data_IF_762125405166
#
_entry.id   IF_762125405166
#
_cell.length_a   1.000
_cell.length_b   1.000
_cell.length_c   1.000
_cell.angle_alpha   90.00
_cell.angle_beta   90.00
_cell.angle_gamma   90.00
#
_symmetry.space_group_name_H-M   'P 1'
#
loop_
_entity.id
_entity.type
_entity.pdbx_description
1 polymer ?
#
# COMPACT_ATOMS: atom_id res chain seq x y z
N UNK A 1 16.12 2.41 10.73
CA UNK A 1 16.83 3.86 11.21
C UNK A 1 16.06 4.50 12.05
N UNK A 2 16.55 4.75 13.23
CA UNK A 2 15.56 5.46 13.86
C UNK A 2 15.64 7.03 14.30
N UNK A 3 14.22 7.53 14.51
CA UNK A 3 13.96 8.78 14.64
C UNK A 3 12.96 9.16 16.19
N UNK A 4 12.74 10.21 16.63
CA UNK A 4 11.64 10.76 17.70
C UNK A 4 10.72 11.51 17.37
N UNK A 5 9.59 11.55 17.22
CA UNK A 5 8.81 12.65 16.42
C UNK A 5 7.23 12.11 17.54
N UNK A 6 6.02 13.18 17.34
CA UNK A 6 5.26 13.42 17.71
C UNK A 6 3.77 12.64 17.33
N UNK A 7 2.98 11.71 17.65
CA UNK A 7 1.83 11.51 17.18
C UNK A 7 0.90 12.69 16.66
N UNK A 8 0.71 12.34 15.59
CA UNK A 8 0.25 14.12 15.09
C UNK A 8 -1.58 13.36 15.32
N UNK A 9 -2.47 14.70 15.14
CA UNK A 9 -3.96 14.53 15.21
C UNK A 9 -4.49 13.59 13.94
N UNK A 10 -5.57 12.83 14.16
CA UNK A 10 -6.24 12.26 12.66
C UNK A 10 -6.38 13.24 11.32
N UNK A 11 -7.36 14.43 12.14
CA UNK A 11 -6.65 15.45 10.73
C UNK A 11 -6.25 16.77 11.38
N UNK A 12 -6.10 17.46 10.51
CA UNK A 12 -5.74 17.69 9.13
C UNK A 12 -4.07 16.60 8.83
N UNK A 13 -3.48 16.68 9.75
CA UNK A 13 -1.83 15.87 9.45
C UNK A 13 -2.13 14.24 9.93
N UNK A 14 -2.33 13.35 9.03
CA UNK A 14 -2.40 11.77 9.09
C UNK A 14 -1.10 11.25 9.32
N UNK A 15 -0.37 11.67 10.29
CA UNK A 15 1.21 11.11 10.23
C UNK A 15 2.30 11.41 11.43
N UNK A 16 3.23 10.52 11.26
CA UNK A 16 4.81 10.66 12.18
C UNK A 16 5.50 11.54 10.82
N UNK A 17 5.90 12.93 11.54
CA UNK A 17 7.23 13.96 11.03
C UNK A 17 8.55 12.86 11.14
N UNK A 18 8.83 12.91 9.53
CA UNK A 18 10.49 12.20 9.41
C UNK A 18 11.22 13.52 9.21
N UNK A 19 12.49 13.71 9.91
CA UNK A 19 13.05 14.27 9.71
C UNK A 19 13.72 14.48 8.19
N UNK A 20 13.93 15.61 7.82
CA UNK A 20 14.81 15.42 6.11
C UNK A 20 15.96 14.57 5.96
N UNK A 21 16.67 14.54 6.75
CA UNK A 21 17.92 13.96 7.08
C UNK A 21 17.67 12.67 7.37
N UNK A 22 16.61 11.70 8.06
CA UNK A 22 16.18 10.43 7.80
C UNK A 22 15.90 10.14 6.57
N UNK A 23 15.03 10.99 5.76
CA UNK A 23 14.44 10.67 4.31
C UNK A 23 15.74 10.22 3.39
N UNK A 24 16.72 11.19 3.50
CA UNK A 24 18.29 11.10 2.49
C UNK A 24 18.99 9.99 2.76
N UNK A 25 18.98 10.03 4.19
CA UNK A 25 19.89 8.57 4.61
C UNK A 25 19.12 7.11 4.19
N UNK A 26 17.89 7.03 3.89
CA UNK A 26 17.21 6.00 3.50
C UNK A 26 17.55 5.65 1.96
N UNK A 27 18.09 6.91 1.50
CA UNK A 27 18.60 6.39 0.28
C UNK A 27 17.51 6.15 -1.09
N UNK A 28 16.23 6.31 -1.03
CA UNK A 28 15.30 5.99 -2.01
C UNK A 28 14.15 7.12 -2.45
N UNK A 29 15.12 8.15 -2.46
CA UNK A 29 14.80 9.85 -2.95
C UNK A 29 13.62 10.25 -2.16
N UNK A 30 12.63 11.09 -2.28
CA UNK A 30 12.16 11.66 -1.63
C UNK A 30 10.87 11.27 -1.20
N UNK A 31 10.17 10.33 -1.47
CA UNK A 31 9.41 9.57 -1.35
C UNK A 31 9.50 7.86 -1.25
N UNK A 32 10.31 7.56 -0.35
CA UNK A 32 10.89 5.83 -0.66
C UNK A 32 9.25 5.26 -0.08
N UNK A 33 9.55 3.98 -0.55
CA UNK A 33 8.70 2.81 0.21
C UNK A 33 9.33 2.79 1.31
N UNK A 34 8.66 1.91 2.63
CA UNK A 34 9.56 2.30 3.67
C UNK A 34 8.77 1.03 4.40
N UNK A 35 9.12 0.32 5.91
CA UNK A 35 8.58 -0.42 6.68
C UNK A 35 9.03 0.44 7.90
N UNK A 36 7.69 0.83 8.25
CA UNK A 36 7.68 1.32 9.40
C UNK A 36 7.05 0.57 10.93
N UNK A 37 8.04 0.77 12.03
CA UNK A 37 7.67 -0.17 13.09
C UNK A 37 7.31 0.94 14.40
N UNK A 38 6.72 0.66 15.08
CA UNK A 38 6.52 1.74 16.79
C UNK A 38 5.83 0.64 17.59
N UNK A 39 6.34 0.48 18.40
CA UNK A 39 6.44 -0.18 19.83
C UNK A 39 5.84 -1.57 19.49
N UNK A 40 6.28 -2.00 18.44
CA UNK A 40 6.53 -3.42 18.12
C UNK A 40 5.60 -3.77 17.08
N UNK A 41 4.73 -2.86 16.50
CA UNK A 41 3.82 -2.89 15.57
C UNK A 41 4.53 -2.96 14.01
N UNK A 42 4.23 -3.53 13.14
CA UNK A 42 5.03 -3.14 11.62
C UNK A 42 4.09 -2.73 10.59
N UNK A 43 4.83 -2.16 9.50
CA UNK A 43 3.36 -1.49 8.95
C UNK A 43 4.35 -1.03 7.50
N UNK A 44 3.99 -1.54 6.22
CA UNK A 44 4.52 -1.05 5.15
C UNK A 44 3.57 0.06 4.22
N UNK A 45 4.50 1.22 4.02
CA UNK A 45 3.40 2.61 3.56
C UNK A 45 4.76 2.83 2.62
N UNK A 46 4.63 4.58 2.23
CA UNK A 46 5.02 5.40 1.55
C UNK A 46 5.50 6.66 2.24
N UNK A 47 6.91 7.44 2.68
CA UNK A 47 6.46 8.71 2.72
C UNK A 47 5.86 9.23 1.83
N UNK A 48 4.87 10.10 2.64
CA UNK A 48 4.49 11.52 1.91
C UNK A 48 5.04 12.80 1.51
N UNK A 49 4.68 13.39 0.93
CA UNK A 49 5.05 15.11 1.35
C UNK A 49 3.72 16.02 1.33
N UNK A 50 3.45 16.62 2.55
CA UNK A 50 2.28 17.67 2.62
C UNK A 50 3.03 19.05 3.21
N UNK A 51 2.93 20.07 2.38
CA UNK A 51 3.37 21.32 2.51
C UNK A 51 4.75 21.17 3.05
N UNK A 52 5.40 20.69 2.46
CA UNK A 52 6.88 20.64 2.62
C UNK A 52 6.97 19.64 3.71
N UNK A 53 6.82 18.98 4.48
CA UNK A 53 6.88 17.93 5.25
C UNK A 53 7.09 16.83 4.72
N UNK A 54 7.33 15.81 5.59
CA UNK A 54 7.75 14.44 5.30
C UNK A 54 6.94 13.69 6.28
N UNK A 55 5.96 13.04 5.74
CA UNK A 55 4.98 11.95 7.00
C UNK A 55 5.50 10.62 6.77
N UNK A 56 5.01 10.02 7.73
CA UNK A 56 4.68 8.89 7.08
C UNK A 56 2.87 8.65 7.89
N UNK A 57 2.18 7.82 6.98
CA UNK A 57 0.94 7.95 7.41
C UNK A 57 1.12 6.50 8.50
N UNK A 58 -0.31 7.40 9.76
CA UNK A 58 -0.59 6.32 10.27
C UNK A 58 -2.50 6.31 10.87
N UNK A 59 -2.88 5.67 10.10
CA UNK A 59 -3.81 4.62 10.68
C UNK A 59 -4.78 4.47 11.64
N UNK A 60 -5.88 5.07 11.70
CA UNK A 60 -6.63 4.39 13.08
C UNK A 60 -6.06 2.89 13.66
N UNK A 61 -6.23 2.39 12.69
CA UNK A 61 -5.49 0.39 12.76
C UNK A 61 -4.10 0.61 13.34
N UNK A 62 -3.43 1.28 12.66
CA UNK A 62 -1.99 1.21 13.57
C UNK A 62 -1.89 1.78 14.58
N UNK A 63 -2.55 3.22 14.68
CA UNK A 63 -2.73 3.24 16.35
C UNK A 63 -2.77 2.91 17.31
N UNK A 64 -4.34 2.09 17.38
CA UNK A 64 -4.86 0.88 18.00
C UNK A 64 -3.67 0.11 18.20
N UNK A 65 -2.73 -0.67 16.90
CA UNK A 65 -2.48 -1.91 17.43
C UNK A 65 -0.58 -1.28 17.74
N UNK A 66 -0.30 0.04 17.62
CA UNK A 66 0.97 0.17 18.13
C UNK A 66 0.75 1.14 19.45
N UNK A 67 -0.72 1.28 19.89
CA UNK A 67 -0.92 1.32 21.41
C UNK A 67 -0.64 2.90 21.77
N UNK A 68 -0.57 4.14 20.92
CA UNK A 68 -0.43 5.46 20.93
C UNK A 68 -1.62 6.38 20.98
N UNK A 69 -1.53 7.43 21.27
CA UNK A 69 -1.84 8.05 21.12
C UNK A 69 -1.83 9.67 20.29
N UNK A 70 -2.40 10.41 20.10
CA UNK A 70 -2.51 11.52 19.57
C UNK A 70 -1.53 12.44 21.29
N UNK A 71 -0.21 13.59 20.39
CA UNK A 71 0.49 13.89 21.65
C UNK A 71 1.79 13.14 22.12
N UNK A 72 1.75 11.39 21.90
CA UNK A 72 2.54 11.30 22.41
C UNK A 72 3.94 11.30 21.58
N UNK A 73 4.78 11.52 22.05
CA UNK A 73 6.41 11.37 21.63
C UNK A 73 6.70 9.75 21.90
N UNK A 74 6.88 9.53 20.38
CA UNK A 74 7.56 7.75 19.55
C UNK A 74 9.14 7.85 19.29
N UNK A 75 9.89 6.78 19.63
CA UNK A 75 10.75 6.25 18.97
C UNK A 75 9.89 5.28 17.44
N UNK A 76 10.60 5.67 16.38
CA UNK A 76 9.78 5.21 15.06
C UNK A 76 11.36 4.79 14.27
N UNK A 77 10.76 3.20 14.12
CA UNK A 77 12.41 2.52 13.70
C UNK A 77 11.44 2.54 12.01
N UNK A 78 12.36 2.96 11.45
CA UNK A 78 11.90 3.41 9.42
C UNK A 78 13.00 2.73 8.80
N UNK A 79 13.10 1.64 7.68
CA UNK A 79 13.54 0.94 6.72
C UNK A 79 13.15 0.65 5.45
N UNK A 80 14.11 1.00 4.49
CA UNK A 80 13.54 1.38 3.07
C UNK A 80 12.79 -0.12 2.44
N UNK A 81 12.07 -0.14 1.85
CA UNK A 81 11.53 -1.17 1.70
C UNK A 81 11.70 -1.57 0.46
N UNK A 82 13.29 -1.99 0.09
CA UNK A 82 13.00 -2.56 -1.24
C UNK A 82 12.51 -4.09 -1.28
N UNK A 83 11.87 -4.88 -0.58
CA UNK A 83 11.31 -6.06 -0.89
C UNK A 83 10.59 -6.01 -2.33
N UNK A 84 10.13 -6.98 -3.06
CA UNK A 84 9.75 -7.32 -4.54
C UNK A 84 8.39 -7.25 -4.19
N UNK A 85 7.69 -6.23 -4.79
CA UNK A 85 6.10 -6.22 -4.68
C UNK A 85 5.40 -7.41 -5.30
N UNK A 86 5.75 -8.76 -5.15
CA UNK A 86 4.72 -9.59 -5.92
C UNK A 86 3.43 -9.66 -5.83
N UNK A 87 2.66 -10.05 -6.73
CA UNK A 87 1.08 -9.81 -6.35
C UNK A 87 1.15 -11.20 -7.00
N UNK A 88 0.94 -11.95 -5.81
CA UNK A 88 0.31 -13.62 -6.26
C UNK A 88 -0.71 -13.32 -6.39
N UNK A 89 -1.09 -14.11 -7.48
CA UNK A 89 -2.12 -13.95 -8.50
C UNK A 89 -3.42 -15.31 -7.82
N UNK A 90 -4.05 -15.54 -7.01
CA UNK A 90 -4.91 -16.53 -6.91
C UNK A 90 -5.11 -17.18 -7.94
N UNK A 91 -5.21 -18.69 -8.03
CA UNK A 91 -5.42 -19.80 -9.01
C UNK A 91 -6.66 -19.74 -9.81
N UNK A 92 -8.02 -19.13 -9.22
CA UNK A 92 -9.53 -18.73 -9.76
C UNK A 92 -9.24 -17.55 -10.65
N UNK A 93 -8.57 -16.42 -10.22
CA UNK A 93 -8.25 -15.13 -10.95
C UNK A 93 -7.16 -15.52 -12.06
N UNK A 94 -6.51 -16.77 -12.09
CA UNK A 94 -5.69 -16.79 -12.84
C UNK A 94 -6.42 -17.56 -14.26
N UNK A 95 -6.44 -18.51 -13.74
CA UNK A 95 -7.85 -19.44 -14.49
C UNK A 95 -9.02 -18.64 -15.29
N UNK A 96 -9.53 -17.49 -14.71
CA UNK A 96 -10.13 -16.73 -15.81
C UNK A 96 -10.24 -15.87 -16.09
N UNK A 97 -8.78 -15.15 -15.86
CA UNK A 97 -7.68 -14.25 -16.79
C UNK A 97 -6.67 -15.29 -18.20
N UNK A 98 -6.64 -16.21 -18.05
CA UNK A 98 -6.33 -17.34 -18.86
C UNK A 98 -7.43 -18.00 -19.83
N UNK A 99 -8.46 -17.41 -19.57
CA UNK A 99 -9.78 -17.43 -20.68
C UNK A 99 -9.94 -16.74 -21.27
N UNK A 100 -9.55 -15.80 -21.15
CA UNK A 100 -9.46 -14.32 -21.47
C UNK A 100 -8.33 -13.76 -21.92
N UNK A 101 -8.05 -13.44 -23.00
CA UNK A 101 -6.11 -12.93 -23.99
C UNK A 101 -6.55 -11.27 -23.62
N UNK A 102 -7.65 -11.30 -23.74
CA UNK A 102 -7.90 -9.50 -23.76
C UNK A 102 -7.36 -9.31 -22.29
N UNK A 103 -8.47 -9.53 -21.85
CA UNK A 103 -8.52 -9.19 -20.33
C UNK A 103 -7.21 -9.70 -19.57
N UNK A 104 -6.46 -10.94 -19.92
CA UNK A 104 -4.74 -11.24 -19.42
C UNK A 104 -3.91 -10.43 -19.85
N UNK A 105 -3.91 -9.67 -21.12
CA UNK A 105 -3.01 -8.58 -21.47
C UNK A 105 -3.30 -7.19 -21.25
N UNK A 106 -4.38 -6.79 -20.83
CA UNK A 106 -5.08 -5.73 -19.72
C UNK A 106 -3.94 -5.79 -18.23
N UNK A 107 -4.45 -6.97 -17.63
CA UNK A 107 -4.12 -6.89 -16.42
C UNK A 107 -2.48 -7.18 -16.81
N UNK A 108 -1.33 -7.97 -17.10
CA UNK A 108 -0.67 -7.89 -17.35
C UNK A 108 0.46 -6.59 -17.43
N UNK A 109 -0.34 -5.50 -18.05
CA UNK A 109 0.21 -4.12 -18.06
C UNK A 109 -0.10 -3.25 -16.85
N UNK A 110 -1.03 -3.77 -15.80
CA UNK A 110 -1.17 -3.21 -14.96
C UNK A 110 -0.02 -2.53 -13.72
N UNK A 111 0.19 -1.33 -13.77
CA UNK A 111 1.57 -1.44 -12.23
C UNK A 111 0.95 -2.77 -10.92
N UNK A 112 2.05 -2.88 -10.65
CA UNK A 112 1.99 -4.12 -9.18
C UNK A 112 0.69 -3.75 -8.49
N UNK A 113 0.68 -2.10 -8.01
CA UNK A 113 -0.18 -1.36 -6.99
C UNK A 113 -1.88 -2.28 -7.51
N UNK A 114 -2.26 -1.75 -8.85
CA UNK A 114 -3.49 -2.06 -9.24
C UNK A 114 -3.67 -3.14 -9.27
N UNK A 115 -2.50 -4.56 -10.04
CA UNK A 115 -2.52 -5.65 -9.80
C UNK A 115 -3.45 -5.94 -8.19
N UNK A 116 -2.57 -5.94 -7.37
CA UNK A 116 -2.71 -6.05 -6.22
C UNK A 116 -4.66 -5.53 -5.26
N UNK A 117 -4.40 -4.33 -5.90
CA UNK A 117 -6.38 -3.78 -5.65
C UNK A 117 -7.05 -5.14 -6.19
N UNK A 118 -6.73 -5.55 -7.41
CA UNK A 118 -8.09 -6.67 -7.58
C UNK A 118 -7.57 -7.70 -6.79
N UNK A 119 -6.46 -8.14 -6.57
CA UNK A 119 -6.67 -9.72 -5.67
C UNK A 119 -6.87 -9.19 -4.50
N UNK A 120 -6.49 -8.17 -3.76
CA UNK A 120 -6.83 -8.04 -2.15
C UNK A 120 -8.82 -7.73 -2.55
N UNK A 121 -9.44 -7.17 -3.21
CA UNK A 121 -10.67 -7.08 -3.54
C UNK A 121 -11.51 -8.76 -4.15
N UNK A 122 -10.76 -9.89 -4.30
CA UNK A 122 -11.13 -11.19 -4.73
C UNK A 122 -11.35 -11.89 -3.62
N UNK A 123 -9.91 -11.95 -3.05
CA UNK A 123 -9.50 -12.41 -1.64
C UNK A 123 -10.11 -11.88 -0.38
N UNK A 124 -10.83 -10.61 -0.30
CA UNK A 124 -11.66 -10.39 1.14
C UNK A 124 -12.61 -10.83 0.91
N UNK A 125 -12.99 -12.03 -0.74
CA UNK A 125 -14.63 -12.07 -0.74
C UNK A 125 -14.50 -13.43 0.33
N UNK A 126 -15.21 -13.49 0.91
CA UNK A 126 -15.24 -14.84 1.77
C UNK A 126 -16.63 -16.29 1.33
N UNK A 127 -17.66 -15.37 0.53
CA UNK A 127 -18.56 -16.42 0.43
C UNK A 127 -17.93 -16.75 -1.62
N UNK A 128 -17.79 -17.55 -1.60
CA UNK A 128 -17.83 -18.12 -3.97
C UNK A 128 -18.18 -17.60 -4.37
N UNK A 129 -19.41 -17.26 -3.94
CA UNK A 129 -20.71 -16.32 -5.07
C UNK A 129 -20.18 -14.92 -5.19
N UNK A 130 -19.55 -14.82 -3.92
CA UNK A 130 -19.04 -13.31 -4.29
C UNK A 130 -17.91 -13.14 -5.18
N UNK A 131 -16.95 -13.90 -4.82
CA UNK A 131 -16.02 -13.84 -5.10
C UNK A 131 -15.75 -14.42 -6.55
N UNK A 132 -16.60 -15.07 -7.09
CA UNK A 132 -17.03 -15.45 -8.71
C UNK A 132 -17.12 -13.95 -9.56
N UNK A 133 -18.73 -13.33 -8.79
CA UNK A 133 -18.81 -11.73 -9.36
C UNK A 133 -17.89 -10.96 -9.48
N UNK A 134 -16.40 -10.77 -7.89
CA UNK A 134 -15.88 -9.70 -8.40
C UNK A 134 -14.88 -10.04 -9.57
N UNK A 135 -14.56 -11.85 -9.49
CA UNK A 135 -13.48 -11.54 -10.71
C UNK A 135 -14.30 -11.61 -12.20
N UNK A 136 -15.43 -11.73 -12.32
CA UNK A 136 -15.96 -11.29 -13.48
C UNK A 136 -15.94 -9.84 -13.55
N UNK A 137 -16.58 -8.91 -12.53
CA UNK A 137 -16.22 -7.68 -12.66
C UNK A 137 -14.88 -7.05 -13.08
N UNK A 138 -14.01 -7.84 -12.60
CA UNK A 138 -12.37 -7.42 -12.83
C UNK A 138 -12.22 -8.07 -14.13
N UNK A 139 -12.80 -8.85 -14.63
CA UNK A 139 -12.81 -9.09 -16.37
C UNK A 139 -13.04 -7.81 -17.03
N UNK A 140 -14.63 -7.69 -16.72
CA UNK A 140 -15.34 -6.12 -17.52
C UNK A 140 -14.60 -5.50 -17.42
N UNK A 141 -13.96 -4.83 -16.31
CA UNK A 141 -13.03 -3.54 -15.80
C UNK A 141 -11.97 -3.78 -17.38
N UNK A 142 -11.69 -4.83 -16.93
CA UNK A 142 -10.11 -4.54 -17.49
C UNK A 142 -10.18 -4.79 -19.18
N UNK A 143 -11.20 -5.25 -19.83
CA UNK A 143 -11.94 -5.48 -21.44
C UNK A 143 -12.28 -3.98 -21.85
N UNK A 144 -12.84 -3.33 -20.92
CA UNK A 144 -13.33 -2.14 -21.02
C UNK A 144 -12.11 -0.59 -20.86
N UNK A 145 -10.49 -1.50 -20.49
CA UNK A 145 -9.58 -0.51 -20.43
C UNK A 145 -8.97 -0.50 -22.10
N UNK A 146 -9.01 1.07 -22.60
CA UNK A 146 -8.78 1.34 -23.95
C UNK A 146 -6.88 1.22 -24.06
N UNK A 147 -6.33 0.58 -25.31
CA UNK A 147 -5.19 0.46 -25.12
C UNK A 147 -4.24 1.01 -25.29
N UNK A 148 -4.23 2.14 -24.60
CA UNK A 148 -3.29 3.65 -25.07
C UNK A 148 -2.89 3.71 -23.50
N UNK A 149 -1.62 3.67 -23.15
CA UNK A 149 -0.76 4.43 -22.35
C UNK A 149 1.00 4.13 -23.28
N UNK A 150 1.29 4.98 -23.99
CA UNK A 150 2.85 4.94 -24.30
C UNK A 150 3.07 6.41 -22.98
#
# INVERSE_FOLDING_TARGET
MKFRTTVEPVEPMRGLEVPPEVVEALGGGKRPAVTITLNGHSWKSRVAIMRGRYLLGLSTANRQAAGVATGDEVEVDVELDTGPRVVTEPADLTRALDADPAARAAYDRLPPGRKRQHVLAIEGAKKAETRERRIEKTLATLRAQPQNST
#
